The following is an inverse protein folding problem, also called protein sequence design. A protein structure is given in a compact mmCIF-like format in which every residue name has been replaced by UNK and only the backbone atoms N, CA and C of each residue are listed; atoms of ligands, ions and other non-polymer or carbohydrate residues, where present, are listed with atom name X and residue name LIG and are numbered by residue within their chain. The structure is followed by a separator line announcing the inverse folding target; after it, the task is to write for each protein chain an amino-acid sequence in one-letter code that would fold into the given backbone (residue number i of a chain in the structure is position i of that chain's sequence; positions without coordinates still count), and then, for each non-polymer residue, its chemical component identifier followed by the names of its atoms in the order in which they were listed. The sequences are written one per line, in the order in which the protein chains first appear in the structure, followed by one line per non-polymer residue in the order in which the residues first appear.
data_IF_921385544823
#
_entry.id   IF_921385544823
#
_cell.length_a   1.000
_cell.length_b   1.000
_cell.length_c   1.000
_cell.angle_alpha   90.00
_cell.angle_beta   90.00
_cell.angle_gamma   90.00
#
_symmetry.space_group_name_H-M   'P 1'
#
loop_
_entity.id
_entity.type
_entity.pdbx_description
1 polymer ?
#
# COMPACT_ATOMS: atom_id res chain seq x y z
N UNK A 1 37.94 15.30 41.73
CA UNK A 1 37.79 14.25 40.75
C UNK A 1 36.82 13.14 41.16
N UNK A 2 35.98 12.27 40.26
CA UNK A 2 35.46 11.59 41.06
C UNK A 2 35.89 10.40 40.53
N UNK A 3 36.92 10.29 39.88
CA UNK A 3 37.12 8.52 39.34
C UNK A 3 37.49 7.98 40.93
N UNK A 4 38.45 7.99 41.83
CA UNK A 4 38.59 7.56 42.89
C UNK A 4 37.51 7.04 43.55
N UNK A 5 36.45 7.46 43.73
CA UNK A 5 35.14 6.64 43.91
C UNK A 5 34.61 5.16 43.23
N UNK A 6 35.54 5.11 42.17
CA UNK A 6 35.39 3.33 41.44
C UNK A 6 36.25 2.90 41.72
N UNK A 7 37.53 3.21 41.70
CA UNK A 7 38.81 2.68 42.44
C UNK A 7 38.67 2.30 43.64
N UNK A 8 37.91 2.90 44.37
CA UNK A 8 37.35 2.06 46.24
C UNK A 8 36.34 1.36 46.00
N UNK A 9 35.71 1.41 45.67
CA UNK A 9 34.74 0.38 45.48
C UNK A 9 34.81 -0.31 44.25
N UNK A 10 35.31 -1.55 43.74
CA UNK A 10 35.75 -2.37 42.98
C UNK A 10 34.16 -3.08 42.15
N UNK A 11 33.86 -3.56 43.38
CA UNK A 11 32.00 -4.15 43.21
C UNK A 11 31.28 -3.45 43.16
N UNK A 12 31.10 -2.32 43.07
CA UNK A 12 30.10 -1.27 42.36
C UNK A 12 30.35 -1.22 40.91
N UNK A 13 31.53 -0.44 40.98
CA UNK A 13 32.13 -0.79 39.35
C UNK A 13 31.60 -1.84 38.63
N UNK A 14 31.82 -2.99 38.90
CA UNK A 14 31.38 -4.09 37.72
C UNK A 14 30.36 -4.27 37.74
N UNK A 15 29.43 -3.95 38.69
CA UNK A 15 27.78 -4.01 38.94
C UNK A 15 27.17 -3.05 37.79
N UNK A 16 27.99 -1.48 38.15
CA UNK A 16 27.22 -0.64 36.59
C UNK A 16 27.79 -1.36 35.49
N UNK A 17 29.08 -1.89 35.04
CA UNK A 17 29.40 -1.91 34.09
C UNK A 17 28.74 -3.13 33.47
N UNK A 18 27.94 -4.28 33.99
CA UNK A 18 27.34 -5.00 33.54
C UNK A 18 25.82 -4.71 33.26
N UNK A 19 25.45 -3.49 34.26
CA UNK A 19 24.00 -3.45 33.87
C UNK A 19 24.06 -2.42 32.58
N UNK A 20 25.27 -1.48 32.47
CA UNK A 20 25.18 -0.97 31.27
C UNK A 20 25.65 -1.91 29.75
N UNK A 21 26.14 -3.02 29.71
CA UNK A 21 26.07 -3.83 29.01
C UNK A 21 25.15 -4.96 28.65
N UNK A 22 24.12 -5.10 29.50
CA UNK A 22 23.31 -5.42 29.35
C UNK A 22 22.03 -4.39 28.79
N UNK A 23 21.85 -3.04 29.27
CA UNK A 23 21.05 -1.96 28.67
C UNK A 23 21.64 -2.15 27.17
N UNK A 24 22.97 -2.36 27.01
CA UNK A 24 23.47 -1.47 25.50
C UNK A 24 22.74 -2.98 24.40
N UNK A 25 22.98 -4.38 24.91
CA UNK A 25 22.42 -5.40 24.45
C UNK A 25 21.10 -5.59 24.09
N UNK A 26 20.20 -4.94 25.25
CA UNK A 26 18.61 -4.86 25.04
C UNK A 26 18.25 -4.06 23.79
N UNK A 27 19.27 -2.71 23.75
CA UNK A 27 18.91 -1.32 22.93
C UNK A 27 19.29 -1.86 21.71
N UNK A 28 20.35 -2.88 21.51
CA UNK A 28 21.21 -3.52 19.83
C UNK A 28 19.74 -4.16 19.47
N UNK A 29 19.08 -5.27 20.03
CA UNK A 29 17.82 -5.99 19.68
C UNK A 29 16.39 -4.83 19.29
N UNK A 30 16.44 -3.80 19.88
CA UNK A 30 15.28 -2.89 20.11
C UNK A 30 15.49 -2.14 18.78
N UNK A 31 16.57 -1.72 18.51
CA UNK A 31 17.02 -0.95 17.28
C UNK A 31 15.93 -1.20 16.17
N UNK A 32 15.27 -0.76 15.56
CA UNK A 32 14.88 -0.97 13.99
C UNK A 32 15.87 -0.85 13.16
N UNK A 33 16.10 -2.07 12.60
CA UNK A 33 17.18 -2.12 10.80
C UNK A 33 16.66 -1.70 9.82
N UNK A 34 16.03 -1.05 9.68
CA UNK A 34 15.92 -0.30 8.01
C UNK A 34 17.15 0.15 7.31
N UNK A 35 17.14 -0.82 6.61
CA UNK A 35 18.37 -1.03 5.29
C UNK A 35 18.56 0.66 4.26
N UNK A 36 16.80 0.60 4.18
CA UNK A 36 16.64 2.00 3.45
C UNK A 36 15.59 2.68 3.92
N UNK A 37 15.87 4.09 4.54
CA UNK A 37 14.34 4.57 4.87
C UNK A 37 13.48 4.72 3.50
N UNK A 38 12.39 4.66 4.17
CA UNK A 38 10.76 4.87 3.54
C UNK A 38 10.51 6.09 2.81
N UNK A 39 11.66 6.41 2.00
CA UNK A 39 11.51 7.80 0.64
C UNK A 39 10.44 7.84 0.17
N UNK A 40 9.50 6.53 0.03
CA UNK A 40 8.51 6.51 -0.95
C UNK A 40 7.21 6.94 -0.23
N UNK A 41 6.61 8.05 -0.92
CA UNK A 41 5.04 8.45 -0.52
C UNK A 41 4.16 7.76 -0.74
N UNK A 42 3.19 8.00 0.53
CA UNK A 42 2.26 6.61 0.35
C UNK A 42 1.37 6.79 -0.91
N UNK A 43 0.61 6.19 -1.56
CA UNK A 43 0.13 6.31 -2.58
C UNK A 43 -1.32 5.71 -2.33
N UNK A 44 -2.43 6.21 -2.53
CA UNK A 44 -3.92 5.40 -2.34
C UNK A 44 -4.78 6.09 -4.09
N UNK A 45 -5.04 5.02 -4.68
CA UNK A 45 -5.59 5.19 -6.10
C UNK A 45 -7.10 4.29 -5.56
N UNK A 46 -8.31 5.42 -6.11
CA UNK A 46 -9.94 5.02 -6.51
C UNK A 46 -9.54 5.01 -7.71
N UNK A 47 -10.89 3.83 -7.65
CA UNK A 47 -11.38 3.23 -9.26
C UNK A 47 -12.56 3.52 -9.60
N UNK A 48 -13.19 3.59 -10.50
CA UNK A 48 -14.52 3.33 -10.84
C UNK A 48 -14.91 3.25 -12.27
N UNK A 49 -15.97 2.07 -12.57
CA UNK A 49 -16.07 1.74 -13.86
C UNK A 49 -17.64 2.26 -14.03
N UNK A 50 -17.42 3.40 -15.19
CA UNK A 50 -18.78 3.61 -16.17
C UNK A 50 -19.27 2.76 -17.31
N UNK A 51 -19.69 1.91 -17.58
CA UNK A 51 -19.64 0.74 -18.94
C UNK A 51 -20.37 1.99 -19.77
N UNK A 52 -20.17 1.51 -21.21
CA UNK A 52 -20.76 2.48 -21.97
C UNK A 52 -20.11 3.67 -22.39
N UNK A 53 -19.81 4.40 -21.69
CA UNK A 53 -19.39 5.83 -21.62
C UNK A 53 -17.82 6.44 -21.86
N UNK A 54 -17.77 7.67 -23.00
CA UNK A 54 -16.70 7.81 -23.46
C UNK A 54 -15.57 8.55 -22.17
N UNK A 55 -14.95 9.05 -22.64
CA UNK A 55 -13.60 9.50 -21.74
C UNK A 55 -14.04 10.90 -21.14
N UNK A 56 -14.85 11.23 -22.03
CA UNK A 56 -15.40 13.25 -21.63
C UNK A 56 -16.69 12.93 -21.06
N UNK A 57 -17.61 11.80 -21.19
CA UNK A 57 -19.23 11.67 -20.49
C UNK A 57 -17.69 10.93 -19.01
N UNK A 58 -17.06 9.76 -18.95
CA UNK A 58 -16.44 9.63 -17.58
C UNK A 58 -15.97 10.80 -16.99
N UNK A 59 -14.94 11.85 -17.48
CA UNK A 59 -14.60 12.66 -16.77
C UNK A 59 -15.27 13.95 -16.18
N UNK A 60 -16.44 14.32 -16.74
CA UNK A 60 -17.55 14.76 -16.30
C UNK A 60 -18.45 14.44 -15.68
N UNK A 61 -18.88 12.85 -15.94
CA UNK A 61 -20.08 12.34 -15.15
C UNK A 61 -19.27 12.08 -13.75
N UNK A 62 -17.73 11.95 -13.49
CA UNK A 62 -17.44 10.37 -12.24
C UNK A 62 -16.12 11.55 -11.90
N UNK A 63 -14.96 11.74 -13.04
CA UNK A 63 -14.12 12.53 -12.37
C UNK A 63 -14.01 13.69 -11.66
N UNK A 64 -14.94 14.31 -12.14
CA UNK A 64 -14.95 15.80 -11.59
C UNK A 64 -16.06 16.05 -10.01
N UNK A 65 -16.53 15.09 -9.95
CA UNK A 65 -17.54 14.70 -8.71
C UNK A 65 -16.57 14.13 -7.74
N UNK A 66 -15.69 13.35 -7.88
CA UNK A 66 -15.01 12.57 -7.03
C UNK A 66 -13.71 13.30 -6.60
N UNK A 67 -12.62 14.55 -7.87
CA UNK A 67 -11.87 15.41 -7.97
C UNK A 67 -12.59 16.52 -6.63
N UNK A 68 -13.24 16.80 -6.85
CA UNK A 68 -13.90 17.81 -5.82
C UNK A 68 -13.87 17.52 -4.41
N UNK A 69 -14.83 16.06 -4.30
CA UNK A 69 -14.56 15.92 -2.58
C UNK A 69 -13.07 15.35 -2.44
N UNK A 70 -12.06 15.18 -3.21
CA UNK A 70 -10.81 14.73 -2.67
C UNK A 70 -10.12 15.66 -2.72
N UNK A 71 -10.49 16.98 -3.13
CA UNK A 71 -8.90 18.15 -3.20
C UNK A 71 -9.27 18.78 -2.07
N UNK A 72 -8.13 19.02 -1.41
CA UNK A 72 -8.11 19.65 0.25
C UNK A 72 -8.37 18.25 1.45
N UNK A 73 -7.87 16.79 0.88
CA UNK A 73 -7.31 16.04 1.79
C UNK A 73 -6.13 16.40 2.79
N UNK A 74 -6.26 16.08 3.84
CA UNK A 74 -4.99 16.40 4.86
C UNK A 74 -3.55 15.42 4.27
N UNK A 75 -2.73 16.26 3.96
CA UNK A 75 -1.26 15.54 3.77
C UNK A 75 -1.61 14.90 2.15
N UNK A 76 -2.35 15.04 1.76
CA UNK A 76 -2.20 15.25 -0.11
C UNK A 76 -1.07 16.15 -0.67
N UNK A 77 -0.13 15.46 -1.14
CA UNK A 77 0.62 16.37 -2.00
C UNK A 77 -0.04 16.65 -3.08
N UNK A 78 -0.20 15.93 -3.76
CA UNK A 78 -0.96 15.90 -5.69
C UNK A 78 -2.44 14.75 -5.79
N UNK A 79 -2.83 15.02 -6.90
CA UNK A 79 -3.65 13.95 -7.66
C UNK A 79 -3.54 13.86 -9.15
N UNK A 80 -3.51 12.58 -9.58
CA UNK A 80 -3.83 12.18 -10.69
C UNK A 80 -4.37 11.80 -11.60
N UNK A 81 -5.36 12.14 -12.50
CA UNK A 81 -6.63 11.03 -13.35
C UNK A 81 -6.73 10.73 -14.13
N UNK A 82 -6.99 9.53 -14.61
CA UNK A 82 -7.58 9.07 -16.13
C UNK A 82 -8.71 8.57 -16.02
N UNK A 83 -9.09 9.42 -17.10
CA UNK A 83 -10.39 8.50 -18.52
C UNK A 83 -10.19 7.83 -19.21
N UNK A 84 -10.41 6.96 -19.47
CA UNK A 84 -10.22 5.94 -20.56
C UNK A 84 -11.66 6.02 -21.64
N UNK A 85 -11.68 5.63 -22.63
CA UNK A 85 -13.10 5.43 -23.68
C UNK A 85 -13.52 4.06 -23.39
N UNK A 86 -13.00 3.37 -22.86
CA UNK A 86 -13.74 1.90 -22.04
C UNK A 86 -14.52 2.13 -20.63
N UNK A 87 -14.89 3.53 -20.65
CA UNK A 87 -15.33 3.89 -19.51
C UNK A 87 -14.67 3.67 -18.36
N UNK A 88 -13.59 3.32 -18.08
CA UNK A 88 -12.77 3.08 -17.16
C UNK A 88 -12.22 4.26 -16.25
N UNK A 89 -12.49 5.03 -15.14
CA UNK A 89 -11.41 6.18 -14.46
C UNK A 89 -11.21 5.84 -13.03
N UNK A 90 -9.62 6.64 -13.23
CA UNK A 90 -8.47 5.53 -12.04
C UNK A 90 -8.24 6.90 -11.25
N UNK A 91 -8.40 7.55 -10.06
CA UNK A 91 -7.54 8.87 -10.01
C UNK A 91 -6.10 8.30 -8.79
N UNK A 92 -5.21 8.64 -8.67
CA UNK A 92 -4.13 8.27 -7.62
C UNK A 92 -3.71 9.66 -7.47
N UNK A 93 -3.63 9.49 -5.71
CA UNK A 93 -3.59 10.15 -4.75
C UNK A 93 -2.10 9.91 -4.19
N UNK A 94 -1.21 11.05 -4.57
CA UNK A 94 -0.15 11.19 -3.40
C UNK A 94 -0.05 11.77 -2.30
N UNK A 95 0.44 11.12 -1.00
CA UNK A 95 0.61 11.95 -0.33
C UNK A 95 1.57 12.59 0.64
N UNK A 96 1.90 13.02 1.74
CA UNK A 96 3.31 13.06 2.19
C UNK A 96 3.94 11.99 3.04
N UNK A 97 5.34 11.90 3.03
CA UNK A 97 5.92 11.22 3.84
C UNK A 97 5.31 10.32 5.09
N UNK A 98 5.62 11.61 5.85
CA UNK A 98 4.63 11.32 6.96
C UNK A 98 3.39 11.31 7.36
N UNK A 99 2.71 10.83 6.47
CA UNK A 99 1.54 10.29 6.14
C UNK A 99 0.85 8.50 6.51
N UNK A 100 0.09 8.71 7.73
CA UNK A 100 -0.04 6.92 7.74
C UNK A 100 -1.31 6.40 6.72
N UNK A 101 -0.50 5.76 5.53
CA UNK A 101 -1.46 5.26 4.59
C UNK A 101 -2.85 4.78 4.91
N UNK A 102 -3.11 3.98 5.97
CA UNK A 102 -4.25 3.32 6.49
C UNK A 102 -5.23 4.62 6.87
N UNK A 103 -4.90 5.27 7.51
CA UNK A 103 -5.80 6.72 8.02
C UNK A 103 -5.78 7.84 6.38
N UNK A 104 -5.17 7.45 5.86
CA UNK A 104 -5.21 8.11 4.48
C UNK A 104 -5.94 7.62 3.34
N UNK A 105 -6.41 6.24 3.45
CA UNK A 105 -6.89 5.31 2.84
C UNK A 105 -8.38 5.68 3.51
N UNK A 106 -8.74 5.63 4.66
CA UNK A 106 -9.92 5.69 5.15
C UNK A 106 -10.74 6.87 4.68
N UNK A 107 -9.47 7.76 5.16
CA UNK A 107 -10.02 9.81 4.56
C UNK A 107 -10.46 9.40 3.30
N UNK A 108 -9.61 9.37 2.23
CA UNK A 108 -10.48 9.24 1.04
C UNK A 108 -11.65 8.19 0.58
N UNK A 109 -11.69 7.15 1.55
CA UNK A 109 -12.84 6.41 1.32
C UNK A 109 -14.35 7.17 1.75
N UNK A 110 -13.99 7.79 3.12
CA UNK A 110 -15.22 9.03 3.22
C UNK A 110 -15.48 9.93 2.30
N UNK A 111 -14.76 10.40 1.89
CA UNK A 111 -14.70 11.78 0.93
C UNK A 111 -15.40 11.02 -0.97
N UNK A 112 -14.95 9.94 -0.96
CA UNK A 112 -15.28 9.09 -2.19
C UNK A 112 -17.20 8.82 -1.90
N UNK A 113 -17.25 8.47 -0.72
CA UNK A 113 -18.86 8.56 -0.09
C UNK A 113 -19.77 9.21 -0.40
N UNK A 114 -19.24 10.59 0.23
CA UNK A 114 -19.44 11.74 -0.33
C UNK A 114 -20.21 12.25 -1.67
N UNK A 115 -19.20 11.81 -2.45
CA UNK A 115 -18.96 12.21 -3.96
C UNK A 115 -20.73 11.24 -4.46
N UNK A 116 -20.52 9.71 -3.71
CA UNK A 116 -21.68 8.94 -4.60
C UNK A 116 -22.97 9.70 -4.39
N UNK A 117 -23.38 10.44 -3.75
CA UNK A 117 -24.67 11.15 -3.88
C UNK A 117 -24.55 11.53 -5.48
N UNK A 118 -23.76 12.16 -6.44
CA UNK A 118 -24.07 12.93 -7.17
C UNK A 118 -23.20 12.15 -8.35
N UNK A 119 -22.93 11.03 -8.16
CA UNK A 119 -22.24 9.55 -9.52
C UNK A 119 -23.84 9.09 -9.80
N UNK A 120 -23.42 9.13 -11.54
CA UNK A 120 -24.38 8.09 -11.76
C UNK A 120 -24.78 6.65 -10.98
N UNK A 121 -25.60 6.02 -11.39
CA UNK A 121 -26.46 5.24 -10.30
C UNK A 121 -25.63 3.72 -11.18
N UNK A 122 -25.05 3.62 -12.51
CA UNK A 122 -24.21 2.38 -13.25
C UNK A 122 -22.98 2.78 -12.35
N UNK A 123 -22.48 3.87 -12.12
CA UNK A 123 -20.86 3.72 -11.36
C UNK A 123 -21.44 3.13 -10.07
N UNK A 124 -21.89 3.70 -8.78
CA UNK A 124 -23.02 3.24 -8.13
C UNK A 124 -22.66 1.56 -7.55
N UNK A 125 -23.85 1.25 -8.66
CA UNK A 125 -24.01 -0.42 -8.74
C UNK A 125 -22.88 -1.54 -9.01
N UNK A 126 -21.92 -0.66 -9.74
CA UNK A 126 -20.36 -1.47 -10.09
C UNK A 126 -19.55 -1.36 -9.14
N UNK A 127 -19.66 -0.16 -8.32
CA UNK A 127 -18.83 -0.03 -6.80
C UNK A 127 -18.03 0.76 -7.23
N UNK A 128 -17.34 1.63 -6.36
CA UNK A 128 -16.18 2.12 -6.26
C UNK A 128 -14.67 1.77 -5.41
N UNK A 129 -14.07 1.31 -6.12
CA UNK A 129 -12.80 0.96 -5.20
C UNK A 129 -11.60 1.89 -4.30
N UNK A 130 -11.19 1.73 -3.30
CA UNK A 130 -9.72 2.40 -2.67
C UNK A 130 -9.05 1.77 -2.43
N UNK A 131 -8.03 1.68 -2.78
CA UNK A 131 -6.76 1.18 -2.69
C UNK A 131 -5.46 1.69 -2.29
N UNK A 132 -5.16 1.07 -1.24
CA UNK A 132 -3.61 1.35 -1.19
C UNK A 132 -2.72 1.07 -1.84
N UNK A 133 -1.60 1.57 -2.60
CA UNK A 133 -1.20 1.06 -3.74
C UNK A 133 0.34 1.05 -3.34
N UNK A 134 1.30 0.18 -3.13
CA UNK A 134 2.62 -0.01 -2.65
C UNK A 134 3.42 0.50 -3.55
N UNK A 135 3.90 1.57 -3.94
CA UNK A 135 5.09 2.53 -4.55
C UNK A 135 5.92 1.26 -4.93
N UNK A 136 6.09 0.30 -4.92
CA UNK A 136 7.52 -0.64 -4.99
C UNK A 136 6.57 -2.23 -5.39
N UNK A 137 7.23 -2.85 -6.46
CA UNK A 137 7.00 -4.20 -6.74
C UNK A 137 8.01 -4.99 -5.78
N UNK A 138 7.45 -5.79 -4.93
CA UNK A 138 8.55 -6.35 -4.20
C UNK A 138 9.04 -7.66 -4.72
N UNK A 139 8.48 -8.45 -5.34
CA UNK A 139 8.73 -9.64 -5.98
C UNK A 139 8.05 -10.21 -6.89
N UNK A 140 8.51 -10.68 -8.04
CA UNK A 140 8.14 -11.77 -9.41
C UNK A 140 8.32 -12.71 -9.57
N UNK A 141 7.30 -13.49 -9.26
CA UNK A 141 7.39 -15.19 -9.22
C UNK A 141 7.18 -15.49 -10.76
N UNK A 142 7.48 -16.29 -10.79
CA UNK A 142 7.15 -17.18 -11.97
C UNK A 142 7.29 -18.95 -12.18
N UNK A 143 6.36 -18.81 -12.56
CA UNK A 143 5.87 -20.44 -12.92
C UNK A 143 6.07 -20.86 -13.99
N UNK A 144 7.35 -21.72 -13.83
CA UNK A 144 7.37 -22.08 -15.20
C UNK A 144 7.32 -24.30 -15.11
N UNK A 145 7.25 -24.68 -16.36
CA UNK A 145 6.81 -26.13 -16.49
C UNK A 145 7.45 -26.67 -17.03
N UNK A 146 7.94 -27.94 -17.31
CA UNK A 146 8.91 -28.32 -18.19
C UNK A 146 7.89 -29.97 -18.72
N UNK A 147 6.89 -30.12 -18.30
CA UNK A 147 5.72 -30.82 -18.76
C UNK A 147 4.50 -29.90 -20.34
N UNK A 148 4.43 -30.86 -20.85
CA UNK A 148 3.43 -30.24 -21.70
C UNK A 148 2.42 -30.63 -21.81
N UNK A 149 1.74 -31.24 -20.39
CA UNK A 149 0.70 -31.48 -19.94
C UNK A 149 -0.47 -30.16 -18.83
N UNK A 150 0.98 -29.12 -18.59
CA UNK A 150 0.86 -28.29 -18.16
C UNK A 150 0.76 -26.79 -18.73
N UNK A 151 0.11 -26.50 -19.47
CA UNK A 151 0.25 -25.25 -20.64
C UNK A 151 -0.16 -24.36 -19.72
N UNK A 152 0.12 -22.94 -20.51
CA UNK A 152 -0.20 -21.82 -19.76
C UNK A 152 -1.34 -21.57 -18.90
N UNK A 153 -2.21 -21.80 -19.46
CA UNK A 153 -3.65 -21.69 -18.93
C UNK A 153 -4.05 -22.30 -17.79
N UNK A 154 -3.16 -23.67 -17.76
CA UNK A 154 -3.37 -24.30 -16.37
C UNK A 154 -2.53 -24.29 -15.61
N UNK A 155 -1.33 -22.96 -16.09
CA UNK A 155 -0.62 -22.87 -14.87
C UNK A 155 -1.15 -21.15 -13.70
N UNK A 156 -1.64 -20.66 -15.50
CA UNK A 156 -2.29 -19.34 -14.63
C UNK A 156 -3.88 -19.81 -13.76
N UNK A 157 -4.68 -20.93 -13.87
CA UNK A 157 -5.30 -20.96 -13.42
C UNK A 157 -4.82 -21.90 -12.00
N UNK A 158 -3.75 -22.61 -11.97
CA UNK A 158 -3.56 -22.85 -10.58
C UNK A 158 -2.35 -21.87 -9.68
N UNK A 159 -2.23 -21.01 -10.28
CA UNK A 159 -2.03 -19.77 -9.72
C UNK A 159 -2.85 -18.85 -9.24
N UNK A 160 -3.83 -18.94 -9.89
CA UNK A 160 -5.07 -18.18 -9.42
C UNK A 160 -5.58 -18.89 -7.93
N UNK A 161 -5.88 -20.35 -8.19
CA UNK A 161 -6.62 -20.82 -7.24
C UNK A 161 -5.84 -20.91 -5.68
N UNK A 162 -4.43 -21.30 -5.84
CA UNK A 162 -3.65 -22.00 -5.16
C UNK A 162 -2.42 -21.00 -4.63
N UNK A 163 -1.73 -20.14 -5.53
CA UNK A 163 -0.67 -19.32 -5.10
C UNK A 163 -0.95 -18.11 -4.73
N UNK A 164 -2.15 -17.35 -5.48
CA UNK A 164 -2.38 -16.24 -4.90
C UNK A 164 -3.21 -15.91 -3.36
N UNK A 165 -3.83 -16.89 -3.46
CA UNK A 165 -4.50 -16.75 -1.83
C UNK A 165 -3.39 -16.87 -0.83
N UNK A 166 -2.81 -18.10 -1.03
CA UNK A 166 -1.56 -18.23 -0.12
C UNK A 166 -0.64 -17.01 0.32
N UNK A 167 -0.43 -15.93 -0.91
CA UNK A 167 0.59 -15.01 -0.76
C UNK A 167 -0.32 -13.95 0.09
N UNK A 168 -1.49 -13.85 -0.30
CA UNK A 168 -2.37 -12.70 0.00
C UNK A 168 -2.49 -13.26 1.45
N UNK A 169 -2.57 -14.10 2.07
CA UNK A 169 -2.60 -14.32 3.62
C UNK A 169 -1.44 -13.71 4.18
N UNK A 170 -0.44 -13.74 3.72
CA UNK A 170 1.15 -13.10 4.35
C UNK A 170 1.32 -12.08 5.43
N UNK A 171 1.53 -11.62 6.41
CA UNK A 171 1.40 -10.54 6.97
C UNK A 171 2.47 -9.33 6.31
N UNK A 172 1.62 -8.24 5.88
CA UNK A 172 2.92 -6.99 5.34
C UNK A 172 2.40 -7.56 3.67
N UNK A 173 2.15 -8.59 3.23
CA UNK A 173 1.96 -8.59 1.70
C UNK A 173 0.30 -7.81 1.21
N UNK A 174 0.88 -6.57 0.71
CA UNK A 174 -0.28 -5.18 0.28
C UNK A 174 -1.22 -5.82 -0.96
N UNK A 175 -0.52 -6.35 -1.87
CA UNK A 175 -1.32 -6.76 -3.12
C UNK A 175 -0.51 -7.67 -3.96
N UNK A 176 -1.39 -8.94 -4.22
CA UNK A 176 -0.88 -10.19 -4.91
C UNK A 176 -1.55 -10.01 -6.26
N UNK A 177 -1.32 -10.13 -7.72
CA UNK A 177 -1.86 -9.96 -9.17
C UNK A 177 -0.98 -10.94 -9.73
N UNK A 178 -1.66 -11.68 -10.55
CA UNK A 178 -1.65 -12.35 -11.32
C UNK A 178 -1.29 -11.82 -13.31
N UNK A 179 -0.34 -11.45 -13.65
CA UNK A 179 0.19 -10.50 -14.44
C UNK A 179 0.50 -12.11 -15.97
N UNK A 180 -0.31 -11.64 -16.81
CA UNK A 180 -0.28 -12.94 -17.94
C UNK A 180 -1.25 -14.19 -18.21
N UNK A 181 -2.24 -13.58 -17.10
CA UNK A 181 -3.47 -14.82 -16.89
C UNK A 181 -4.33 -14.63 -18.85
N UNK A 182 -4.31 -15.78 -19.14
CA UNK A 182 -5.12 -16.03 -20.21
C UNK A 182 -6.56 -16.92 -20.05
N UNK A 183 -7.49 -16.55 -20.06
CA UNK A 183 -8.84 -17.34 -19.73
C UNK A 183 -9.09 -17.86 -21.19
#
# INVERSE_FOLDING_TARGET
MKSDFFIDRPIFSTVVSIVIVLVGLIGLFLLPIDQYPEIVPPVVQVSASYPGADAETVSQAVATPIEQELNGTPGMLYMDSRSTNTGSFTVTITFDIDTDPDLAAVEIQNRVKQAEARLPAEVIQNGISVDKQASNKLMTITLLSNDPKFDEVYLSNYATLNVLDMLRRIPGVGRVSNVGSRY
#
